data_IF_617565351093
#
_entry.id   IF_617565351093
#
_cell.length_a   1.000
_cell.length_b   1.000
_cell.length_c   1.000
_cell.angle_alpha   90.00
_cell.angle_beta   90.00
_cell.angle_gamma   90.00
#
_symmetry.space_group_name_H-M   'P 1'
#
loop_
_entity.id
_entity.type
_entity.pdbx_description
1 polymer ?
#
# COMPACT_ATOMS: atom_id res chain seq x y z
N UNK A 1 33.32 -57.73 21.89
CA UNK A 1 31.89 -57.53 21.08
C UNK A 1 31.17 -56.33 22.01
N UNK A 2 31.29 -54.99 21.74
CA UNK A 2 30.77 -54.17 22.32
C UNK A 2 29.16 -54.01 21.30
N UNK A 3 28.18 -54.45 21.71
CA UNK A 3 26.77 -53.17 21.17
C UNK A 3 26.17 -52.37 21.67
N UNK A 4 26.71 -51.12 21.14
CA UNK A 4 26.25 -49.26 21.00
C UNK A 4 24.87 -49.64 20.48
N UNK A 5 23.55 -49.59 21.39
CA UNK A 5 22.51 -48.62 20.67
C UNK A 5 22.39 -47.86 20.40
N UNK A 6 22.33 -46.26 19.57
CA UNK A 6 21.91 -45.54 19.36
C UNK A 6 21.12 -45.52 19.01
N UNK A 7 19.76 -45.11 20.50
CA UNK A 7 18.36 -44.63 20.06
C UNK A 7 18.74 -43.12 19.36
N UNK A 8 18.36 -42.47 18.09
CA UNK A 8 18.19 -41.82 17.30
C UNK A 8 16.83 -40.86 17.84
N UNK A 9 16.56 -40.05 18.92
CA UNK A 9 15.29 -39.29 19.28
C UNK A 9 15.30 -38.08 18.12
N UNK A 10 14.70 -38.47 16.95
CA UNK A 10 13.89 -37.67 16.03
C UNK A 10 12.81 -36.91 17.03
N UNK A 11 12.92 -35.43 17.19
CA UNK A 11 12.27 -34.19 17.76
C UNK A 11 11.79 -33.60 16.68
N UNK A 12 10.41 -34.37 16.82
CA UNK A 12 9.47 -33.81 15.30
C UNK A 12 8.96 -32.22 15.94
N UNK A 13 9.84 -31.02 15.89
CA UNK A 13 9.37 -29.97 15.63
C UNK A 13 8.32 -29.55 15.22
N UNK A 14 7.09 -29.55 15.57
CA UNK A 14 5.90 -28.69 15.38
C UNK A 14 6.06 -27.40 15.37
N UNK A 15 6.68 -26.51 14.07
CA UNK A 15 6.31 -25.05 14.33
C UNK A 15 5.06 -24.79 13.53
N UNK A 16 4.28 -24.14 15.00
CA UNK A 16 3.19 -24.04 14.59
C UNK A 16 3.34 -22.38 14.49
N UNK A 17 2.27 -21.59 13.27
CA UNK A 17 2.69 -20.42 12.94
C UNK A 17 2.46 -19.79 14.33
N UNK A 18 3.11 -18.74 15.13
CA UNK A 18 2.41 -18.30 16.16
C UNK A 18 1.04 -17.02 15.65
N UNK A 19 0.28 -16.66 16.58
CA UNK A 19 -0.98 -16.12 15.96
C UNK A 19 0.23 -14.99 15.66
N UNK A 20 -0.32 -14.49 14.79
CA UNK A 20 0.44 -12.76 15.27
C UNK A 20 -0.86 -11.65 16.17
N UNK A 21 0.24 -11.30 17.06
CA UNK A 21 -0.46 -10.01 17.85
C UNK A 21 -0.56 -8.84 16.77
N UNK A 22 -2.25 -8.97 17.40
CA UNK A 22 -2.49 -7.76 16.36
C UNK A 22 -1.94 -6.47 16.79
N UNK A 23 -1.64 -5.69 15.78
CA UNK A 23 -1.06 -4.34 15.88
C UNK A 23 -2.24 -3.50 16.94
N UNK A 24 -2.21 -3.26 17.99
CA UNK A 24 -3.41 -2.70 18.82
C UNK A 24 -3.03 -0.55 18.35
N UNK A 25 -3.38 -0.36 17.20
CA UNK A 25 -3.55 1.24 17.17
C UNK A 25 -4.35 1.73 17.96
N UNK A 26 -4.32 1.86 19.19
CA UNK A 26 -5.31 2.61 20.23
C UNK A 26 -6.08 4.11 19.66
N UNK A 27 -4.99 4.72 18.43
CA UNK A 27 -5.23 5.75 18.20
C UNK A 27 -5.44 6.02 16.46
N UNK A 28 -6.33 4.75 16.11
CA UNK A 28 -6.23 4.34 14.76
C UNK A 28 -4.79 4.05 13.99
N UNK A 29 -5.22 3.10 12.87
CA UNK A 29 -4.61 3.06 11.92
C UNK A 29 -4.37 3.85 10.65
N UNK A 30 -3.03 4.50 10.37
CA UNK A 30 -3.05 5.08 10.09
C UNK A 30 -3.18 5.00 8.15
N UNK A 31 -3.25 3.78 7.66
CA UNK A 31 -3.44 3.45 6.84
C UNK A 31 -4.79 3.44 6.92
N UNK A 32 -5.57 3.33 7.27
CA UNK A 32 -6.92 3.13 7.53
C UNK A 32 -8.27 4.33 7.79
N UNK A 33 -8.18 5.33 7.13
CA UNK A 33 -8.70 6.37 7.14
C UNK A 33 -10.29 6.73 6.66
N UNK A 34 -11.30 6.55 7.13
CA UNK A 34 -12.73 6.66 6.87
C UNK A 34 -12.79 7.54 5.89
N UNK A 35 -12.07 8.66 6.10
CA UNK A 35 -12.70 10.17 5.22
C UNK A 35 -11.96 10.21 3.50
N UNK A 36 -10.78 9.18 3.45
CA UNK A 36 -10.60 9.04 2.20
C UNK A 36 -10.68 7.90 1.28
N UNK A 37 -10.84 7.65 -0.22
CA UNK A 37 -11.10 6.52 -1.07
C UNK A 37 -10.33 5.56 -0.52
N UNK A 38 -11.18 4.37 -0.01
CA UNK A 38 -10.23 2.98 0.44
C UNK A 38 -8.88 3.68 1.63
N UNK A 39 -9.16 4.03 2.30
CA UNK A 39 -8.78 4.50 3.50
C UNK A 39 -7.46 5.24 3.43
N UNK A 40 -6.39 5.51 2.43
CA UNK A 40 -4.69 5.85 1.95
C UNK A 40 -5.01 6.48 0.46
N UNK A 41 -6.39 6.82 -0.12
CA UNK A 41 -6.04 7.32 -1.35
C UNK A 41 -6.55 8.53 -1.71
N UNK A 42 -6.16 9.88 -1.80
CA UNK A 42 -6.60 11.01 -2.08
C UNK A 42 -6.80 10.81 -3.28
N UNK A 43 -7.85 11.52 -3.98
CA UNK A 43 -8.75 11.89 -5.07
C UNK A 43 -8.66 12.67 -5.72
N UNK A 44 -8.22 13.06 -6.68
CA UNK A 44 -7.84 14.54 -7.11
C UNK A 44 -9.40 14.52 -8.37
N UNK A 45 -10.31 15.37 -8.14
CA UNK A 45 -11.72 16.00 -8.66
C UNK A 45 -11.56 15.50 -10.12
N UNK A 46 -10.21 16.13 -10.35
CA UNK A 46 -10.24 16.16 -12.13
C UNK A 46 -9.77 14.79 -12.71
N UNK A 47 -8.80 13.96 -11.81
CA UNK A 47 -9.07 12.53 -12.05
C UNK A 47 -10.21 11.51 -11.58
N UNK A 48 -10.98 11.93 -10.65
CA UNK A 48 -11.73 10.93 -10.04
C UNK A 48 -12.57 9.96 -11.73
N UNK A 49 -12.92 10.88 -12.61
CA UNK A 49 -13.52 10.30 -13.95
C UNK A 49 -12.97 9.43 -14.09
N UNK A 50 -11.26 10.13 -14.14
CA UNK A 50 -10.49 9.03 -15.09
C UNK A 50 -10.00 7.64 -13.87
N UNK A 51 -10.18 7.54 -12.90
CA UNK A 51 -10.26 6.65 -11.79
C UNK A 51 -11.56 5.63 -11.37
N UNK A 52 -12.27 6.04 -11.88
CA UNK A 52 -13.70 5.89 -11.70
C UNK A 52 -13.69 4.34 -12.65
N UNK A 53 -13.13 3.43 -11.55
CA UNK A 53 -13.12 1.66 -11.21
C UNK A 53 -11.97 1.51 -12.16
N UNK A 54 -10.70 1.62 -11.31
CA UNK A 54 -9.70 0.32 -12.18
C UNK A 54 -9.03 0.00 -10.81
N UNK A 55 -8.75 -1.52 -10.63
CA UNK A 55 -7.91 -1.97 -9.98
C UNK A 55 -6.18 -2.28 -10.53
N UNK A 56 -5.36 -2.77 -9.82
CA UNK A 56 -4.08 -3.22 -10.54
C UNK A 56 -3.16 -1.69 -10.88
N UNK A 57 -2.56 -1.81 -11.35
CA UNK A 57 -1.38 -0.61 -12.25
C UNK A 57 -2.50 -0.51 -13.32
N UNK A 58 -2.86 1.12 -13.12
CA UNK A 58 -3.81 1.85 -14.20
C UNK A 58 -2.72 2.14 -15.45
N UNK A 59 -3.36 1.54 -16.73
CA UNK A 59 -2.59 1.50 -17.98
C UNK A 59 -3.01 3.07 -18.57
N UNK A 60 -3.48 3.81 -17.95
CA UNK A 60 -4.06 4.86 -18.50
C UNK A 60 -2.81 5.95 -18.75
N UNK A 61 -2.32 6.59 -20.08
CA UNK A 61 -1.22 6.97 -20.30
C UNK A 61 -1.12 8.37 -19.44
N UNK A 62 -2.35 8.78 -19.59
CA UNK A 62 -2.60 10.39 -18.70
C UNK A 62 -1.99 10.43 -17.14
N UNK A 63 -2.22 9.06 -16.57
CA UNK A 63 -1.92 9.02 -15.03
C UNK A 63 -0.78 7.97 -15.04
N UNK A 64 -0.04 7.92 -15.91
CA UNK A 64 1.24 7.08 -15.72
C UNK A 64 2.77 8.25 -15.76
N UNK A 65 3.20 7.98 -15.46
CA UNK A 65 4.44 9.00 -15.20
C UNK A 65 5.38 8.54 -16.77
N UNK A 66 5.61 9.87 -16.95
CA UNK A 66 6.37 9.99 -18.36
C UNK A 66 7.75 8.78 -18.74
N UNK A 67 7.76 8.22 -19.01
CA UNK A 67 8.64 7.34 -19.36
C UNK A 67 9.06 6.12 -18.47
N UNK A 68 8.40 6.25 -17.44
CA UNK A 68 8.59 5.66 -15.90
C UNK A 68 9.30 6.64 -14.89
N UNK A 69 9.43 7.49 -15.54
CA UNK A 69 10.41 8.85 -14.60
C UNK A 69 9.55 8.97 -13.37
N UNK A 70 9.74 9.04 -12.37
CA UNK A 70 8.83 9.53 -11.27
C UNK A 70 9.82 10.71 -10.59
N UNK A 71 9.55 11.83 -10.50
CA UNK A 71 10.54 13.05 -10.07
C UNK A 71 9.76 12.99 -8.63
N UNK A 72 10.56 13.19 -7.33
CA UNK A 72 10.36 13.09 -6.08
C UNK A 72 11.00 14.44 -6.01
N UNK A 73 11.01 15.00 -3.94
CA UNK A 73 11.42 15.54 -3.01
C UNK A 73 11.03 15.56 -1.84
N UNK A 74 11.78 15.78 -0.65
CA UNK A 74 11.43 16.24 0.84
C UNK A 74 10.91 16.95 0.94
N UNK A 75 9.85 17.65 1.62
CA UNK A 75 9.66 18.62 2.53
C UNK A 75 10.27 18.76 3.49
N UNK A 76 10.96 19.91 3.88
CA UNK A 76 12.10 20.68 4.77
C UNK A 76 12.20 19.69 6.14
N UNK A 77 11.05 19.44 6.31
CA UNK A 77 10.29 19.10 8.36
C UNK A 77 10.52 17.25 8.35
N UNK A 78 10.45 16.74 6.94
CA UNK A 78 10.60 15.45 6.93
C UNK A 78 12.19 14.73 7.88
N UNK A 79 11.47 13.93 9.10
CA UNK A 79 12.73 13.61 9.25
C UNK A 79 13.61 12.93 8.85
N UNK A 80 14.83 12.54 8.90
CA UNK A 80 15.94 11.67 8.60
C UNK A 80 15.72 9.73 8.65
N UNK A 81 14.80 10.01 9.21
CA UNK A 81 14.77 8.12 9.39
C UNK A 81 13.93 7.74 8.21
N UNK A 82 12.76 8.85 8.25
CA UNK A 82 11.90 8.37 6.73
C UNK A 82 12.34 8.73 5.56
N UNK A 83 12.98 9.64 5.47
CA UNK A 83 14.36 9.97 4.04
C UNK A 83 14.57 8.57 3.85
N UNK A 84 15.54 7.97 4.73
CA UNK A 84 16.60 6.75 4.69
C UNK A 84 15.59 5.62 4.17
N UNK A 85 14.63 5.41 4.86
CA UNK A 85 13.68 4.63 4.78
C UNK A 85 12.73 4.54 3.09
N UNK A 86 12.41 5.70 2.83
CA UNK A 86 12.08 6.19 1.77
C UNK A 86 13.11 5.89 0.92
N UNK A 87 14.22 6.61 0.68
CA UNK A 87 15.17 5.90 -0.27
C UNK A 87 15.51 4.27 -0.69
N UNK A 88 15.74 3.66 0.43
CA UNK A 88 15.20 1.92 0.48
C UNK A 88 14.41 1.62 -0.29
N UNK A 89 13.05 1.88 0.22
CA UNK A 89 11.87 1.88 -0.69
C UNK A 89 12.11 1.87 -2.37
N UNK A 90 12.70 3.45 -2.54
CA UNK A 90 12.87 3.51 -3.57
C UNK A 90 13.86 2.47 -4.56
N UNK A 91 14.71 2.14 -4.08
CA UNK A 91 15.95 1.53 -3.96
C UNK A 91 15.37 0.11 -4.70
N UNK A 92 14.40 -0.33 -3.80
CA UNK A 92 13.88 -1.68 -4.17
C UNK A 92 12.79 -1.66 -4.82
N UNK A 93 12.17 -0.41 -5.51
CA UNK A 93 11.29 -0.81 -6.25
C UNK A 93 12.13 -0.78 -7.61
N UNK A 94 13.06 0.13 -8.25
CA UNK A 94 13.95 0.58 -9.21
C UNK A 94 14.35 -0.97 -9.71
N UNK A 95 15.42 -1.93 -8.41
CA UNK A 95 15.90 -2.99 -8.50
C UNK A 95 15.30 -4.10 -9.31
N UNK A 96 13.45 -3.91 -9.30
CA UNK A 96 12.62 -4.51 -9.72
C UNK A 96 12.17 -4.65 -10.68
N UNK A 97 11.95 -3.25 -11.49
CA UNK A 97 10.99 -2.61 -12.50
C UNK A 97 11.81 -1.39 -13.44
N UNK A 98 11.42 -1.32 -14.40
CA UNK A 98 12.11 -0.20 -15.09
C UNK A 98 11.67 1.21 -14.48
N UNK A 99 10.89 1.41 -13.39
CA UNK A 99 10.60 2.94 -13.23
C UNK A 99 12.25 3.63 -12.30
N UNK A 100 11.98 4.92 -12.52
CA UNK A 100 13.35 5.74 -12.41
C UNK A 100 12.81 6.66 -11.36
N UNK A 101 13.31 6.61 -10.17
CA UNK A 101 12.65 8.28 -9.01
C UNK A 101 13.61 9.17 -9.37
N UNK A 102 13.70 10.54 -9.47
CA UNK A 102 14.78 11.43 -9.65
C UNK A 102 14.14 11.99 -8.42
N UNK A 103 15.37 12.20 -7.36
CA UNK A 103 15.25 13.66 -6.43
C UNK A 103 15.08 14.97 -7.78
N UNK A 104 14.83 16.11 -7.37
CA UNK A 104 14.35 16.96 -7.82
C UNK A 104 13.79 18.61 -6.88
N UNK A 105 14.44 19.22 -7.04
CA UNK A 105 13.83 20.84 -6.78
C UNK A 105 13.04 21.73 -7.40
N UNK A 106 12.85 21.17 -9.07
CA UNK A 106 12.48 21.81 -10.07
C UNK A 106 10.74 21.85 -10.24
N UNK A 107 10.21 23.25 -10.53
CA UNK A 107 9.03 23.33 -10.37
C UNK A 107 8.35 22.48 -11.88
N UNK A 108 8.53 21.17 -11.41
CA UNK A 108 7.54 20.30 -12.52
C UNK A 108 6.46 19.19 -11.62
N UNK A 109 5.67 18.76 -12.41
CA UNK A 109 4.63 17.35 -11.74
C UNK A 109 6.10 16.45 -11.08
N UNK A 110 5.58 16.01 -9.92
CA UNK A 110 6.37 15.39 -8.34
C UNK A 110 5.76 15.35 -7.89
N UNK A 111 6.40 14.03 -7.06
CA UNK A 111 5.77 14.06 -5.28
C UNK A 111 6.79 14.19 -4.60
N UNK A 112 5.83 15.29 -3.39
CA UNK A 112 6.52 15.84 -2.35
C UNK A 112 6.56 14.93 -0.87
N UNK A 113 6.80 13.95 -0.39
CA UNK A 113 7.29 13.78 0.50
C UNK A 113 6.86 14.20 1.93
N UNK A 114 5.87 14.12 2.87
CA UNK A 114 5.67 14.91 3.79
C UNK A 114 5.10 14.41 4.82
N UNK A 115 5.15 14.86 5.87
CA UNK A 115 5.12 13.66 7.55
C UNK A 115 3.77 15.03 7.52
N UNK A 116 2.72 14.45 6.55
CA UNK A 116 1.08 14.08 7.37
C UNK A 116 0.07 13.80 8.11
N UNK A 117 -0.74 13.66 8.04
CA UNK A 117 -1.58 12.90 9.03
C UNK A 117 -2.25 11.70 8.21
N UNK A 118 -1.70 10.70 8.79
CA UNK A 118 -1.81 9.15 8.14
C UNK A 118 -0.78 8.83 6.90
N UNK A 119 -1.13 7.78 6.78
CA UNK A 119 -0.70 7.20 5.29
C UNK A 119 -1.38 7.39 3.99
N UNK A 120 -0.89 7.94 3.03
CA UNK A 120 -1.89 8.13 1.92
C UNK A 120 -0.79 8.66 0.59
N UNK A 121 -1.43 8.48 -0.25
CA UNK A 121 -0.88 9.19 -1.60
C UNK A 121 -2.18 9.17 -2.70
N UNK A 122 -2.08 10.00 -3.99
CA UNK A 122 -2.79 9.91 -5.23
C UNK A 122 -2.44 8.92 -6.28
N UNK A 123 -3.18 8.32 -6.77
CA UNK A 123 -3.18 7.06 -7.89
C UNK A 123 -2.45 8.37 -8.88
N UNK A 124 -1.36 7.36 -9.19
CA UNK A 124 -0.48 7.76 -10.88
C UNK A 124 -0.01 9.46 -10.75
N UNK A 125 0.28 9.99 -11.70
CA UNK A 125 0.59 11.13 -12.22
C UNK A 125 -0.56 11.84 -11.92
N UNK A 126 -0.39 12.88 -11.06
CA UNK A 126 -1.43 14.41 -11.11
C UNK A 126 -1.66 15.26 -12.49
N UNK A 127 -0.39 15.18 -13.01
CA UNK A 127 0.39 15.98 -13.40
C UNK A 127 0.65 17.31 -12.93
N UNK A 128 0.85 17.98 -11.71
CA UNK A 128 1.08 18.70 -10.74
C UNK A 128 1.96 18.14 -9.68
N UNK A 129 2.23 19.12 -8.68
CA UNK A 129 3.12 18.68 -7.60
C UNK A 129 2.01 18.10 -6.47
N UNK A 130 2.02 16.45 -5.95
CA UNK A 130 1.04 16.06 -5.52
C UNK A 130 1.85 15.15 -3.95
N UNK A 131 1.39 15.25 -2.97
CA UNK A 131 1.80 14.53 -1.60
C UNK A 131 1.64 13.48 -1.43
N UNK A 132 2.90 12.58 -0.97
CA UNK A 132 2.98 11.48 -0.63
C UNK A 132 2.81 11.38 1.12
N UNK A 133 1.98 11.54 1.51
CA UNK A 133 2.45 11.71 3.04
C UNK A 133 2.33 10.69 3.84
N UNK A 134 3.49 10.52 4.69
CA UNK A 134 4.18 9.74 5.83
C UNK A 134 3.96 10.58 7.12
N UNK A 135 3.05 9.58 8.01
CA UNK A 135 3.16 10.11 9.58
C UNK A 135 3.90 9.74 10.48
N UNK A 136 5.14 10.33 11.25
CA UNK A 136 5.51 10.10 11.81
C UNK A 136 5.37 8.73 12.76
N UNK A 137 6.23 8.02 13.46
CA UNK A 137 5.74 7.47 14.49
C UNK A 137 5.53 7.36 15.45
N UNK A 138 4.36 7.92 16.13
CA UNK A 138 4.48 8.79 17.39
C UNK A 138 2.66 9.11 17.55
N UNK A 139 1.92 8.26 18.10
CA UNK A 139 2.14 6.86 18.33
C UNK A 139 2.21 5.86 17.42
N UNK A 140 1.43 6.21 16.65
CA UNK A 140 1.44 5.43 15.33
C UNK A 140 1.71 6.27 14.24
N UNK A 141 2.38 5.75 13.17
CA UNK A 141 2.86 6.20 11.55
C UNK A 141 3.27 5.25 10.55
N UNK A 142 4.14 5.77 9.77
CA UNK A 142 4.21 5.44 8.52
C UNK A 142 5.96 4.84 8.02
N UNK A 143 6.07 5.25 9.43
CA UNK A 143 7.48 4.72 8.59
C UNK A 143 7.95 3.32 9.17
N UNK A 144 7.53 2.28 8.52
CA UNK A 144 7.60 1.21 8.19
C UNK A 144 8.12 0.77 6.55
N UNK A 145 8.89 -0.29 6.09
CA UNK A 145 9.58 0.06 4.82
C UNK A 145 8.61 -0.49 3.57
N UNK A 146 7.15 -1.56 4.20
CA UNK A 146 6.14 -1.63 3.68
C UNK A 146 5.23 -0.97 3.07
N UNK A 147 5.18 0.13 4.20
CA UNK A 147 3.84 0.83 4.24
C UNK A 147 4.54 2.15 3.11
N UNK A 148 5.41 2.12 3.16
CA UNK A 148 6.64 3.25 2.07
C UNK A 148 6.56 2.83 0.84
N UNK A 149 6.79 1.38 0.98
CA UNK A 149 6.59 0.73 -0.41
C UNK A 149 5.08 1.09 -0.82
N UNK A 150 4.22 0.80 -0.59
CA UNK A 150 2.85 0.74 -0.99
C UNK A 150 2.30 1.76 -1.03
N UNK A 151 2.54 3.09 -0.31
CA UNK A 151 2.15 4.54 -0.95
C UNK A 151 2.69 4.89 -2.13
N UNK A 152 4.47 4.68 -2.48
CA UNK A 152 4.99 4.63 -3.40
C UNK A 152 4.05 3.94 -4.99
N UNK A 153 3.51 2.75 -4.02
CA UNK A 153 2.92 1.97 -4.85
C UNK A 153 1.50 2.49 -5.91
N UNK A 154 0.95 3.36 -4.41
CA UNK A 154 -0.82 4.26 -5.13
C UNK A 154 0.12 5.12 -6.10
N UNK A 155 1.10 5.84 -5.84
CA UNK A 155 1.98 6.79 -6.70
C UNK A 155 2.49 6.76 -7.96
N UNK A 156 2.88 5.68 -8.13
CA UNK A 156 3.21 5.01 -9.70
C UNK A 156 1.81 4.40 -10.79
N UNK A 157 0.42 4.04 -9.46
CA UNK A 157 -0.63 3.77 -10.19
C UNK A 157 -1.61 2.84 -9.47
N UNK A 158 -0.74 2.38 -8.68
CA UNK A 158 -1.76 0.77 -7.92
C UNK A 158 -2.69 1.05 -7.50
N UNK A 159 -3.76 0.45 -7.25
CA UNK A 159 -4.80 0.20 -6.48
C UNK A 159 -5.15 -0.57 -5.96
N UNK A 160 -6.15 -0.93 -4.84
CA UNK A 160 -6.09 -2.09 -4.07
C UNK A 160 -6.36 -3.71 -4.48
N UNK A 161 -5.34 -4.26 -4.03
CA UNK A 161 -6.08 -5.63 -4.52
C UNK A 161 -7.59 -6.18 -3.65
N UNK A 162 -7.92 -6.22 -2.95
CA UNK A 162 -9.23 -6.59 -2.39
C UNK A 162 -10.24 -5.89 -2.71
N UNK A 163 -10.17 -4.94 -4.03
CA UNK A 163 -11.28 -4.38 -4.40
C UNK A 163 -11.24 -4.79 -6.13
N UNK A 164 -10.54 -5.59 -6.26
CA UNK A 164 -11.23 -6.49 -7.59
C UNK A 164 -12.10 -6.88 -7.87
N UNK A 165 -12.44 -6.80 -9.51
CA UNK A 165 -13.41 -7.36 -10.19
C UNK A 165 -13.91 -8.62 -9.74
N UNK A 166 -12.47 -9.05 -9.93
CA UNK A 166 -12.51 -11.67 -9.38
C UNK A 166 -12.42 -11.57 -8.61
N UNK A 167 -12.54 -10.51 -7.51
CA UNK A 167 -12.08 -10.58 -5.33
C UNK A 167 -12.83 -11.28 -4.80
N UNK A 168 -13.99 -11.86 -5.14
CA UNK A 168 -15.56 -12.46 -4.70
C UNK A 168 -15.27 -13.79 -4.72
N UNK A 169 -14.05 -14.56 -6.21
CA UNK A 169 -13.23 -15.65 -6.37
C UNK A 169 -12.55 -16.87 -5.49
N UNK A 170 -12.25 -15.21 -4.66
CA UNK A 170 -11.13 -15.56 -3.63
C UNK A 170 -10.99 -15.32 -2.09
N UNK A 171 -11.88 -13.92 -1.87
CA UNK A 171 -12.23 -13.44 -0.47
C UNK A 171 -13.87 -13.04 -0.33
N UNK A 172 -14.09 -13.39 1.31
CA UNK A 172 -15.29 -13.03 1.37
C UNK A 172 -15.47 -12.01 1.93
N UNK A 173 -16.21 -10.96 1.77
CA UNK A 173 -16.14 -9.56 2.48
C UNK A 173 -17.50 -9.93 3.84
N UNK A 174 -16.79 -10.11 4.69
CA UNK A 174 -18.14 -9.83 6.17
C UNK A 174 -18.47 -8.40 6.30
N UNK A 175 -19.34 -8.34 5.32
CA UNK A 175 -20.04 -6.46 5.85
C UNK A 175 -20.76 -6.33 6.87
N UNK A 176 -21.29 -7.35 7.99
CA UNK A 176 -21.71 -6.93 9.26
C UNK A 176 -20.74 -6.36 10.22
N UNK A 177 -19.40 -6.92 9.85
CA UNK A 177 -18.42 -6.54 10.62
C UNK A 177 -17.64 -5.48 10.05
N UNK A 178 -17.83 -4.56 9.36
CA UNK A 178 -17.15 -3.41 8.86
C UNK A 178 -17.90 -1.81 9.58
N UNK A 179 -17.25 -1.19 9.88
CA UNK A 179 -17.97 0.20 10.20
C UNK A 179 -18.77 0.40 9.03
N UNK A 180 -19.81 0.84 9.50
CA UNK A 180 -21.06 1.33 8.59
C UNK A 180 -20.42 2.52 7.74
N UNK A 181 -19.85 3.34 8.41
CA UNK A 181 -19.36 4.45 7.37
C UNK A 181 -18.16 3.98 6.98
N UNK A 182 -17.12 2.91 6.49
CA UNK A 182 -16.41 2.26 5.94
C UNK A 182 -16.62 1.55 5.05
N UNK A 183 -18.00 1.44 5.00
CA UNK A 183 -18.07 0.23 3.38
C UNK A 183 -18.13 0.23 2.70
N UNK A 184 -17.89 1.64 1.97
CA UNK A 184 -17.59 1.85 0.78
C UNK A 184 -16.01 1.92 0.39
N UNK A 185 -14.75 1.80 1.22
CA UNK A 185 -13.90 1.05 0.84
C UNK A 185 -13.58 -0.34 0.63
N UNK A 186 -14.80 -1.19 0.56
CA UNK A 186 -14.79 -2.39 0.23
C UNK A 186 -15.56 -2.39 -1.45
N UNK A 187 -15.64 -1.55 -1.51
CA UNK A 187 -16.66 -2.32 -3.23
C UNK A 187 -16.15 -2.05 -4.28
N UNK A 188 -16.18 -3.19 -5.01
CA UNK A 188 -15.54 -4.36 -6.14
C UNK A 188 -15.47 -3.06 -7.35
N UNK A 189 -14.42 -3.26 -8.04
CA UNK A 189 -14.73 -2.66 -9.58
C UNK A 189 -15.24 -3.78 -9.96
N UNK A 190 -16.04 -2.98 -11.37
CA UNK A 190 -16.37 -3.82 -12.12
C UNK A 190 -14.96 -4.55 -12.91
N UNK A 191 -15.82 -5.57 -14.31
CA UNK A 191 -14.61 -6.39 -15.20
C UNK A 191 -13.90 -5.12 -15.84
N UNK A 192 -15.00 -4.15 -16.19
CA UNK A 192 -14.50 -2.86 -17.34
C UNK A 192 -13.45 -1.90 -16.97
N UNK A 193 -13.77 -1.87 -15.79
CA UNK A 193 -13.44 -0.81 -15.00
C UNK A 193 -11.44 -1.53 -14.34
N UNK A 194 -11.63 -2.95 -14.52
CA UNK A 194 -10.40 -3.51 -13.53
C UNK A 194 -9.28 -4.44 -14.60
N UNK A 195 -8.41 -3.95 -14.81
CA UNK A 195 -7.68 -4.93 -15.53
C UNK A 195 -6.57 -5.69 -14.61
N UNK A 196 -6.36 -7.43 -15.04
CA UNK A 196 -5.93 -7.93 -14.49
C UNK A 196 -4.70 -8.94 -15.08
N UNK A 197 -3.42 -8.17 -14.45
CA UNK A 197 -2.35 -8.60 -15.12
C UNK A 197 -2.08 -9.77 -14.61
N UNK A 198 -2.39 -10.68 -13.74
CA UNK A 198 -2.46 -11.91 -12.95
C UNK A 198 -3.26 -12.49 -12.26
N UNK A 199 -2.97 -13.47 -11.42
CA UNK A 199 -3.55 -14.03 -10.30
C UNK A 199 -3.69 -12.95 -9.43
N UNK A 200 -4.82 -13.40 -9.00
CA UNK A 200 -5.49 -12.58 -7.07
C UNK A 200 -3.65 -13.22 -6.22
N UNK A 201 -3.40 -11.81 -5.94
CA UNK A 201 -2.13 -12.16 -4.85
C UNK A 201 -3.31 -11.89 -3.76
N UNK A 202 -3.18 -12.80 -2.82
CA UNK A 202 -3.27 -12.58 -1.33
C UNK A 202 -1.93 -11.72 -0.60
N UNK A 203 -0.88 -11.90 -0.77
CA UNK A 203 0.23 -11.38 -0.04
C UNK A 203 0.44 -9.83 -0.98
N UNK A 204 -0.08 -9.17 -1.56
CA UNK A 204 0.21 -8.34 -2.22
C UNK A 204 0.04 -7.32 -1.22
N UNK A 205 1.09 -6.06 -1.70
CA UNK A 205 1.55 -5.55 -0.35
C UNK A 205 0.31 -3.75 -0.74
N UNK A 206 -0.42 -3.95 -1.72
CA UNK A 206 -1.72 -3.52 -2.15
C UNK A 206 -2.66 -4.32 -1.38
N UNK A 207 -2.92 -5.40 -0.59
CA UNK A 207 -3.88 -5.84 0.23
C UNK A 207 -3.99 -5.35 1.45
N UNK A 208 -5.73 -5.50 2.03
CA UNK A 208 -6.14 -5.14 3.51
C UNK A 208 -5.80 -5.98 4.08
N UNK A 209 -5.56 -5.83 5.20
CA UNK A 209 -5.21 -6.54 6.54
C UNK A 209 -6.66 -7.24 6.69
N UNK A 210 -6.67 -8.33 7.38
CA UNK A 210 -8.12 -8.67 7.68
C UNK A 210 -9.05 -8.55 8.14
N UNK A 211 -8.67 -7.59 9.34
CA UNK A 211 -9.40 -6.39 10.45
C UNK A 211 -9.18 -4.98 9.62
N UNK A 212 -8.69 -4.72 8.44
CA UNK A 212 -9.52 -3.35 7.83
C UNK A 212 -10.74 -3.02 8.13
N UNK A 213 -11.14 -1.76 9.12
CA UNK A 213 -12.15 -1.24 8.95
C UNK A 213 -13.52 -2.41 9.73
N UNK A 214 -12.93 -2.91 10.81
CA UNK A 214 -13.38 -4.32 11.31
C UNK A 214 -14.11 -2.60 12.57
N UNK A 215 -15.70 -3.32 12.99
CA UNK A 215 -16.52 -2.79 14.25
C UNK A 215 -15.47 -3.60 15.49
N UNK A 216 -15.06 -2.13 16.07
CA UNK A 216 -14.45 -3.15 17.73
C UNK A 216 -15.52 -2.91 18.56
#
# INVERSE_FOLDING_TARGET
>A
MKVIFVISLLSLASAYPAEEEEPNFENGDPMLREDLFEGDIVIDDNLLSLLEGRSGADSNPKILWPKGVVPYSFAPQLGQKTRNLFHKAVAHIQNKTCLQFRETSAPTARIVVYPGKGCNSNIGRTGRTQTLNLQPNNPSGCEFFGTIVHEILHAVGFLHEHTRSDRDSYVRINWNNIKQKAQHNFRKRTPSQNHLYGGFDYYSLMMYTEYAFRNR
#
